data_IF_151311591424
#
_entry.id   IF_151311591424
#
_cell.length_a   1.000
_cell.length_b   1.000
_cell.length_c   1.000
_cell.angle_alpha   90.00
_cell.angle_beta   90.00
_cell.angle_gamma   90.00
#
_symmetry.space_group_name_H-M   'P 1'
#
loop_
_entity.id
_entity.type
_entity.pdbx_description
1 polymer ?
#
# COMPACT_ATOMS: atom_id res chain seq x y z
N UNK A 1 8.76 -64.68 -10.42
CA UNK A 1 9.47 -63.54 -10.32
C UNK A 1 9.01 -62.58 -11.31
N UNK A 2 8.39 -61.67 -11.32
CA UNK A 2 7.80 -60.16 -11.73
C UNK A 2 9.07 -59.25 -11.55
N UNK A 3 9.70 -58.77 -12.33
CA UNK A 3 10.72 -57.61 -12.19
C UNK A 3 10.41 -56.68 -12.13
N UNK A 4 10.07 -55.86 -11.13
CA UNK A 4 9.57 -54.36 -10.92
C UNK A 4 10.76 -53.16 -11.90
N UNK A 5 10.36 -52.93 -13.23
CA UNK A 5 11.37 -51.90 -13.72
C UNK A 5 10.64 -50.53 -13.42
N UNK A 6 11.30 -50.07 -12.15
CA UNK A 6 11.90 -48.56 -11.56
C UNK A 6 11.89 -47.22 -12.99
N UNK A 7 11.08 -46.78 -12.88
CA UNK A 7 11.30 -45.77 -14.29
C UNK A 7 11.55 -44.87 -12.98
N UNK A 8 13.05 -43.78 -13.14
CA UNK A 8 13.33 -42.18 -12.34
C UNK A 8 12.65 -41.62 -13.66
N UNK A 9 11.95 -41.01 -13.54
CA UNK A 9 11.72 -39.61 -14.18
C UNK A 9 12.52 -38.84 -13.30
N UNK A 10 13.82 -38.37 -13.91
CA UNK A 10 14.91 -37.42 -13.35
C UNK A 10 14.03 -36.10 -13.99
N UNK A 11 13.42 -35.02 -13.16
CA UNK A 11 13.12 -33.80 -13.18
C UNK A 11 13.91 -32.84 -13.23
N UNK A 12 14.69 -32.68 -14.81
CA UNK A 12 15.62 -31.58 -14.76
C UNK A 12 14.60 -30.60 -13.95
N UNK A 13 15.62 -30.14 -13.31
CA UNK A 13 15.20 -28.57 -12.69
C UNK A 13 16.13 -28.04 -13.45
N UNK A 14 15.32 -27.10 -14.68
CA UNK A 14 15.81 -26.16 -15.14
C UNK A 14 16.64 -24.91 -14.09
N UNK A 15 17.34 -24.91 -13.68
CA UNK A 15 18.22 -23.17 -12.96
C UNK A 15 18.05 -22.44 -14.45
N UNK A 16 16.74 -21.91 -14.57
CA UNK A 16 17.64 -20.50 -15.31
C UNK A 16 19.16 -19.97 -14.82
N UNK A 17 19.67 -19.90 -15.26
CA UNK A 17 21.05 -19.17 -14.96
C UNK A 17 20.75 -17.95 -15.37
N UNK A 18 20.88 -17.06 -14.32
CA UNK A 18 20.35 -15.49 -14.12
C UNK A 18 22.19 -15.32 -14.60
N UNK A 19 21.54 -14.81 -16.19
CA UNK A 19 23.14 -13.81 -16.70
C UNK A 19 23.08 -12.48 -15.63
N UNK A 20 23.86 -12.75 -14.25
CA UNK A 20 24.16 -11.12 -14.27
C UNK A 20 25.28 -10.17 -14.89
N UNK A 21 25.03 -9.36 -15.80
CA UNK A 21 26.12 -8.25 -15.90
C UNK A 21 26.75 -7.70 -15.02
N UNK A 22 27.84 -7.51 -14.43
CA UNK A 22 28.05 -7.07 -13.65
C UNK A 22 28.44 -5.63 -14.99
N UNK A 23 28.11 -4.49 -14.80
CA UNK A 23 27.68 -3.39 -15.20
C UNK A 23 28.49 -2.55 -14.74
N UNK A 24 29.76 -1.73 -14.81
CA UNK A 24 30.69 -0.83 -14.57
C UNK A 24 29.90 0.74 -14.89
N UNK A 25 29.30 0.81 -13.64
CA UNK A 25 28.17 1.99 -13.73
C UNK A 25 28.84 2.69 -12.11
N UNK A 26 29.94 2.35 -11.33
CA UNK A 26 29.73 2.57 -10.17
C UNK A 26 30.74 4.37 -10.36
N UNK A 27 30.37 5.12 -9.33
CA UNK A 27 31.16 6.13 -9.02
C UNK A 27 30.41 6.90 -8.71
N UNK A 28 30.91 8.51 -8.51
CA UNK A 28 30.12 9.53 -8.59
C UNK A 28 29.58 10.34 -9.61
N UNK A 29 28.04 10.51 -9.69
CA UNK A 29 27.35 11.23 -10.90
C UNK A 29 27.00 12.15 -10.84
N UNK A 30 27.06 13.30 -11.27
CA UNK A 30 26.56 14.96 -11.38
C UNK A 30 25.93 15.06 -13.04
N UNK A 31 25.03 15.35 -12.79
CA UNK A 31 24.18 16.12 -14.02
C UNK A 31 23.56 14.44 -14.64
N UNK A 32 23.73 13.10 -14.54
CA UNK A 32 23.42 12.14 -14.64
C UNK A 32 24.68 11.07 -15.86
N UNK A 33 24.24 9.82 -15.56
CA UNK A 33 25.56 8.96 -16.74
C UNK A 33 24.50 7.99 -16.61
N UNK A 34 24.95 7.61 -17.95
CA UNK A 34 24.40 6.09 -18.60
C UNK A 34 25.28 5.19 -19.28
N UNK A 35 25.38 4.16 -19.40
CA UNK A 35 26.16 3.27 -20.26
C UNK A 35 24.93 2.43 -21.23
N UNK A 36 25.75 1.93 -22.15
CA UNK A 36 24.67 0.84 -22.99
C UNK A 36 25.43 -0.64 -23.03
N UNK A 37 24.43 -1.48 -22.29
CA UNK A 37 24.30 -3.19 -22.51
C UNK A 37 24.10 -3.28 -23.45
N UNK A 38 25.02 -4.35 -23.66
CA UNK A 38 25.08 -5.00 -25.61
C UNK A 38 25.06 -6.81 -25.18
N UNK A 39 25.49 -7.69 -26.20
CA UNK A 39 24.83 -8.67 -26.35
C UNK A 39 23.45 -9.50 -25.03
N UNK A 40 23.01 -9.33 -24.37
CA UNK A 40 21.52 -9.20 -23.75
C UNK A 40 20.80 -10.45 -24.77
N UNK A 41 20.15 -11.40 -24.25
CA UNK A 41 19.11 -12.14 -24.84
C UNK A 41 17.85 -11.40 -24.80
N UNK A 42 16.95 -11.40 -25.39
CA UNK A 42 15.84 -10.73 -26.04
C UNK A 42 14.85 -10.92 -24.61
N UNK A 43 13.95 -10.13 -23.88
CA UNK A 43 13.23 -10.77 -22.67
C UNK A 43 12.94 -9.43 -21.83
N UNK A 44 12.98 -9.39 -20.60
CA UNK A 44 12.49 -8.65 -19.60
C UNK A 44 13.49 -8.57 -18.59
N UNK A 45 14.17 -7.77 -17.77
CA UNK A 45 15.27 -7.25 -17.05
C UNK A 45 15.28 -6.33 -15.96
N UNK A 46 15.37 -6.86 -14.65
CA UNK A 46 15.64 -6.04 -13.90
C UNK A 46 16.98 -5.45 -13.30
N UNK A 47 16.80 -4.46 -13.07
CA UNK A 47 17.99 -3.60 -12.85
C UNK A 47 18.07 -2.75 -11.58
N UNK A 48 18.94 -3.82 -11.07
CA UNK A 48 19.23 -3.20 -9.04
C UNK A 48 20.51 -2.46 -8.90
N UNK A 49 20.90 -1.58 -8.32
CA UNK A 49 21.91 -1.01 -7.58
C UNK A 49 21.66 -0.22 -6.26
N UNK A 50 22.29 0.03 -5.73
CA UNK A 50 22.74 0.57 -4.46
C UNK A 50 23.16 1.92 -4.81
N UNK A 51 22.42 3.31 -4.58
CA UNK A 51 22.53 4.23 -4.22
C UNK A 51 22.33 5.16 -3.10
N UNK A 52 23.20 6.43 -3.45
CA UNK A 52 23.25 7.09 -2.14
C UNK A 52 22.87 8.36 -2.91
N UNK A 53 21.85 9.19 -2.37
CA UNK A 53 21.35 10.07 -3.01
C UNK A 53 21.46 11.57 -2.08
N UNK A 54 22.21 12.62 -2.18
CA UNK A 54 22.35 13.22 -1.17
C UNK A 54 22.00 14.70 -1.56
N UNK A 55 21.18 14.76 -3.01
CA UNK A 55 20.55 15.72 -3.33
C UNK A 55 19.32 16.50 -2.76
N UNK A 56 19.38 17.40 -2.03
CA UNK A 56 18.07 18.42 -1.31
C UNK A 56 17.34 18.56 -2.35
N UNK A 57 17.72 19.12 -3.49
CA UNK A 57 16.91 19.80 -4.83
C UNK A 57 16.92 18.72 -5.74
N UNK A 58 15.48 18.91 -6.58
CA UNK A 58 15.40 18.09 -7.66
C UNK A 58 14.80 16.68 -7.61
N UNK A 59 14.67 16.11 -8.71
CA UNK A 59 14.59 14.53 -8.53
C UNK A 59 15.58 13.90 -9.52
N UNK A 60 15.86 12.65 -8.44
CA UNK A 60 16.97 11.75 -9.13
C UNK A 60 16.50 10.47 -9.44
N UNK A 61 16.82 9.62 -10.52
CA UNK A 61 15.98 8.73 -10.64
C UNK A 61 17.29 7.61 -11.96
N UNK A 62 16.96 6.44 -10.90
CA UNK A 62 17.87 5.06 -11.67
C UNK A 62 16.72 4.69 -12.88
N UNK A 63 17.15 4.23 -14.81
CA UNK A 63 16.62 4.26 -15.40
C UNK A 63 17.37 2.82 -16.30
N UNK A 64 16.09 2.24 -16.75
CA UNK A 64 16.21 1.26 -18.01
C UNK A 64 15.63 1.43 -19.24
N UNK A 65 16.37 1.94 -20.54
CA UNK A 65 15.76 1.85 -22.19
C UNK A 65 15.75 0.73 -23.28
N UNK A 66 15.54 0.67 -23.91
CA UNK A 66 15.75 -0.45 -24.78
C UNK A 66 15.55 0.96 -26.46
N UNK A 67 15.98 0.82 -27.59
CA UNK A 67 15.45 1.92 -28.77
C UNK A 67 13.91 1.59 -28.94
N UNK A 68 13.24 2.21 -28.74
CA UNK A 68 11.90 2.47 -29.36
C UNK A 68 11.00 1.92 -28.46
N UNK A 69 11.15 2.13 -26.82
CA UNK A 69 10.95 1.47 -25.55
C UNK A 69 10.92 2.88 -24.68
N UNK A 70 9.60 3.26 -24.20
CA UNK A 70 9.80 3.99 -22.71
C UNK A 70 10.55 3.23 -21.67
N UNK A 71 11.28 4.19 -21.51
CA UNK A 71 12.42 3.72 -20.35
C UNK A 71 11.22 3.50 -19.05
N UNK A 72 11.56 2.47 -18.33
CA UNK A 72 11.77 2.01 -17.04
C UNK A 72 12.11 2.41 -16.27
N UNK A 73 11.78 3.16 -15.03
CA UNK A 73 12.69 4.35 -13.95
C UNK A 73 11.70 4.07 -12.92
N UNK A 74 12.88 4.38 -11.81
CA UNK A 74 12.28 4.31 -10.65
C UNK A 74 13.07 5.50 -9.58
N UNK A 75 12.19 6.75 -8.72
CA UNK A 75 13.11 7.47 -7.96
C UNK A 75 13.73 7.41 -7.20
N UNK A 76 15.16 7.72 -7.11
CA UNK A 76 15.90 7.26 -6.11
C UNK A 76 15.28 8.37 -4.51
N UNK A 77 15.32 7.70 -3.65
CA UNK A 77 15.02 8.46 -2.32
C UNK A 77 16.58 9.29 -1.69
N UNK A 78 16.56 10.24 -0.67
CA UNK A 78 17.39 11.21 -0.62
C UNK A 78 17.92 10.45 0.74
N UNK A 79 18.90 9.97 0.54
CA UNK A 79 19.64 8.96 1.83
C UNK A 79 20.90 9.43 1.66
N UNK A 80 21.97 9.63 3.11
CA UNK A 80 23.13 9.47 2.81
C UNK A 80 23.57 8.28 2.61
N UNK A 81 23.22 7.25 3.27
CA UNK A 81 23.10 5.89 3.36
C UNK A 81 22.94 4.67 1.69
N UNK A 82 23.52 3.85 1.51
CA UNK A 82 23.14 3.21 0.02
C UNK A 82 21.64 2.38 0.15
N UNK A 83 21.05 3.03 -0.65
CA UNK A 83 19.55 2.52 -0.71
C UNK A 83 19.53 1.34 -2.00
N UNK A 84 19.24 0.18 -1.63
CA UNK A 84 19.08 -0.71 -2.61
C UNK A 84 17.57 -0.15 -3.25
N UNK A 85 18.05 -0.10 -4.32
CA UNK A 85 16.43 0.73 -5.66
C UNK A 85 16.67 -0.63 -6.96
N UNK A 86 15.49 -0.73 -7.31
CA UNK A 86 15.09 -1.80 -8.15
C UNK A 86 14.21 -1.26 -9.08
N UNK A 87 14.54 -0.76 -10.55
CA UNK A 87 13.68 -0.83 -11.87
C UNK A 87 13.51 -2.06 -12.31
N UNK A 88 12.02 -2.61 -12.74
CA UNK A 88 11.87 -3.66 -13.35
C UNK A 88 11.31 -3.52 -14.39
N UNK A 89 11.70 -4.59 -15.14
CA UNK A 89 10.85 -5.09 -16.50
C UNK A 89 11.33 -4.07 -17.42
N UNK A 90 12.76 -3.84 -17.98
CA UNK A 90 13.17 -3.01 -18.84
C UNK A 90 12.92 -3.99 -19.98
N UNK A 91 12.14 -3.99 -21.14
CA UNK A 91 12.02 -4.39 -22.21
C UNK A 91 13.01 -4.96 -23.10
N UNK A 92 14.12 -5.78 -23.43
CA UNK A 92 15.07 -5.57 -24.69
C UNK A 92 14.41 -6.37 -25.98
N UNK A 93 14.58 -5.69 -26.64
CA UNK A 93 14.19 -6.47 -28.22
C UNK A 93 15.74 -6.82 -29.05
N UNK A 94 16.43 -5.80 -29.14
CA UNK A 94 17.68 -5.82 -30.03
C UNK A 94 18.81 -6.48 -29.47
N UNK A 95 18.72 -7.25 -28.38
CA UNK A 95 20.30 -7.73 -27.70
C UNK A 95 20.66 -6.15 -26.31
N UNK A 96 20.29 -5.43 -26.61
CA UNK A 96 20.94 -4.27 -26.36
C UNK A 96 20.12 -3.17 -25.38
N UNK A 97 20.20 -3.05 -23.88
CA UNK A 97 20.02 -1.25 -23.37
C UNK A 97 20.69 -0.80 -22.79
N UNK A 98 20.12 1.04 -23.13
CA UNK A 98 20.75 1.86 -21.94
C UNK A 98 20.22 1.87 -20.51
N UNK A 99 20.58 1.62 -19.26
CA UNK A 99 20.90 2.14 -18.47
C UNK A 99 21.51 3.11 -17.91
N UNK A 100 20.65 3.96 -16.73
CA UNK A 100 21.32 5.37 -16.29
C UNK A 100 20.85 5.61 -15.10
N UNK A 101 21.49 6.55 -14.69
CA UNK A 101 21.26 7.60 -13.28
C UNK A 101 20.91 9.36 -14.18
N UNK A 102 19.87 9.42 -13.72
CA UNK A 102 19.45 11.17 -14.21
C UNK A 102 18.70 11.92 -12.93
N UNK A 103 19.18 13.15 -12.68
CA UNK A 103 18.99 13.84 -11.88
C UNK A 103 18.77 15.51 -13.04
N UNK A 104 17.42 15.98 -11.94
CA UNK A 104 17.51 17.66 -12.78
C UNK A 104 18.45 18.34 -11.31
N UNK A 105 18.89 17.97 -10.40
CA UNK A 105 19.07 18.61 -9.08
C UNK A 105 21.14 18.71 -9.21
N UNK A 106 21.27 19.63 -8.31
CA UNK A 106 22.61 19.95 -8.59
C UNK A 106 23.31 18.84 -7.19
N UNK A 107 23.02 17.90 -6.81
CA UNK A 107 23.55 16.20 -6.15
C UNK A 107 24.26 15.67 -6.44
N UNK A 108 24.56 15.08 -6.15
CA UNK A 108 25.71 13.88 -6.24
C UNK A 108 25.25 12.72 -6.07
N UNK A 109 24.96 11.65 -6.91
CA UNK A 109 24.35 10.72 -6.46
C UNK A 109 25.84 9.22 -6.48
N UNK A 110 25.75 8.66 -5.96
CA UNK A 110 26.92 7.62 -6.12
C UNK A 110 25.99 6.46 -6.29
N UNK A 111 26.86 5.53 -7.01
CA UNK A 111 26.26 4.29 -7.20
C UNK A 111 27.12 2.92 -7.28
N UNK A 112 26.86 1.79 -6.49
CA UNK A 112 27.37 0.67 -6.31
C UNK A 112 26.43 -0.66 -6.74
N UNK A 113 27.15 -1.70 -7.05
CA UNK A 113 26.18 -3.13 -6.44
C UNK A 113 25.33 -3.19 -7.74
N UNK A 114 25.48 -2.44 -9.21
CA UNK A 114 24.72 -2.80 -10.49
C UNK A 114 24.63 -3.96 -10.78
N UNK A 115 23.46 -4.45 -10.43
CA UNK A 115 23.18 -5.67 -11.14
C UNK A 115 21.73 -5.56 -12.52
N UNK A 116 21.89 -6.33 -13.42
CA UNK A 116 21.11 -6.26 -14.64
C UNK A 116 20.70 -7.63 -15.16
N UNK A 117 19.61 -8.39 -14.50
CA UNK A 117 19.09 -10.08 -14.24
C UNK A 117 18.03 -9.95 -15.01
N UNK A 118 17.99 -10.98 -16.31
CA UNK A 118 17.12 -11.09 -17.24
C UNK A 118 15.62 -11.62 -15.81
N UNK A 119 14.65 -11.47 -16.46
CA UNK A 119 13.16 -11.79 -15.54
C UNK A 119 12.29 -12.39 -16.57
N UNK A 120 11.56 -13.06 -16.28
CA UNK A 120 10.43 -13.74 -16.67
C UNK A 120 9.12 -12.50 -16.73
N UNK A 121 9.29 -11.80 -15.96
CA UNK A 121 8.01 -11.07 -15.56
C UNK A 121 8.47 -9.74 -16.85
N UNK A 122 7.23 -9.40 -17.39
CA UNK A 122 7.05 -8.10 -17.86
C UNK A 122 6.47 -7.13 -16.72
N UNK A 123 7.54 -6.42 -15.91
CA UNK A 123 6.92 -5.39 -15.30
C UNK A 123 6.16 -4.14 -16.06
N UNK A 124 5.03 -4.93 -16.66
CA UNK A 124 4.28 -3.46 -17.42
C UNK A 124 3.96 -2.13 -16.63
N UNK A 125 3.56 -1.33 -16.49
CA UNK A 125 2.73 0.10 -15.92
C UNK A 125 1.26 -1.15 -15.64
N UNK A 126 1.56 -0.84 -13.90
CA UNK A 126 0.65 -1.32 -13.06
C UNK A 126 -0.62 -0.38 -13.44
N UNK A 127 -1.75 -0.62 -14.29
CA UNK A 127 -2.77 -0.71 -14.86
C UNK A 127 -3.95 -1.42 -13.92
N UNK A 128 -4.84 -0.39 -13.16
CA UNK A 128 -5.70 -0.81 -12.12
C UNK A 128 -7.12 -0.39 -11.94
N UNK A 129 -7.83 -0.66 -11.60
CA UNK A 129 -9.27 0.10 -10.71
C UNK A 129 -9.49 -0.64 -9.64
N UNK A 130 -10.63 0.27 -9.01
CA UNK A 130 -11.14 -0.27 -7.44
C UNK A 130 -12.19 -1.03 -8.11
N UNK A 131 -12.08 -2.05 -7.52
CA UNK A 131 -13.21 -3.53 -7.66
C UNK A 131 -13.79 -3.52 -6.52
N UNK A 132 -13.88 -2.57 -5.62
CA UNK A 132 -14.91 -2.81 -4.48
C UNK A 132 -16.26 -3.61 -4.30
N UNK A 133 -16.72 -2.35 -4.97
CA UNK A 133 -18.20 -2.19 -5.16
C UNK A 133 -19.17 -3.16 -6.20
N UNK A 134 -18.05 -3.92 -6.71
CA UNK A 134 -18.87 -4.99 -7.76
C UNK A 134 -19.68 -6.03 -7.40
N UNK A 135 -19.31 -6.48 -6.29
CA UNK A 135 -20.31 -7.67 -5.71
C UNK A 135 -21.67 -6.68 -5.52
N UNK A 136 -21.70 -5.99 -4.54
CA UNK A 136 -23.08 -4.82 -4.16
C UNK A 136 -23.49 -4.39 -5.28
N UNK A 137 -23.31 -4.00 -6.66
CA UNK A 137 -23.70 -3.69 -7.61
C UNK A 137 -24.64 -4.28 -8.42
N UNK A 138 -23.64 -6.44 -8.26
CA UNK A 138 -24.11 -7.24 -8.48
C UNK A 138 -25.59 -7.82 -7.90
N UNK A 139 -25.35 -7.61 -6.55
CA UNK A 139 -26.50 -7.50 -5.72
C UNK A 139 -27.03 -7.13 -5.63
N UNK A 140 -27.61 -5.89 -6.11
CA UNK A 140 -28.78 -4.77 -6.85
C UNK A 140 -29.34 -5.64 -8.28
N UNK A 141 -28.74 -6.26 -9.03
CA UNK A 141 -29.29 -6.60 -9.95
C UNK A 141 -28.31 -5.95 -11.36
N UNK A 142 -27.36 -4.93 -10.39
CA UNK A 142 -26.62 -4.69 -12.01
C UNK A 142 -25.95 -5.67 -12.54
N UNK A 143 -25.26 -5.10 -14.38
CA UNK A 143 -24.98 -6.10 -15.04
C UNK A 143 -23.94 -5.17 -15.71
N UNK A 144 -22.60 -6.06 -16.03
CA UNK A 144 -22.01 -5.40 -16.60
C UNK A 144 -21.77 -5.86 -17.77
N UNK A 145 -21.61 -4.97 -19.08
CA UNK A 145 -22.18 -5.31 -20.33
C UNK A 145 -20.42 -4.53 -21.17
N UNK A 146 -20.10 -5.58 -22.53
CA UNK A 146 -19.39 -5.34 -23.68
C UNK A 146 -20.04 -4.35 -24.56
N UNK A 147 -19.36 -3.70 -25.05
CA UNK A 147 -19.86 -3.14 -26.34
C UNK A 147 -21.09 -3.07 -27.14
N UNK A 148 -21.14 -4.68 -26.86
CA UNK A 148 -22.17 -5.24 -28.41
C UNK A 148 -23.33 -5.91 -27.05
N UNK A 149 -23.73 -5.42 -26.00
CA UNK A 149 -24.11 -5.59 -24.78
C UNK A 149 -24.86 -6.53 -24.63
N UNK A 150 -23.58 -7.93 -24.25
CA UNK A 150 -23.34 -8.92 -24.06
C UNK A 150 -22.78 -9.18 -22.27
N UNK A 151 -23.62 -9.86 -21.40
CA UNK A 151 -23.02 -9.97 -20.13
C UNK A 151 -21.48 -10.16 -19.70
N UNK A 152 -20.75 -9.41 -19.29
CA UNK A 152 -19.31 -10.24 -18.82
C UNK A 152 -19.01 -10.42 -17.63
N UNK A 153 -18.17 -10.78 -17.19
CA UNK A 153 -17.35 -10.88 -15.45
C UNK A 153 -16.62 -9.17 -15.85
N UNK A 154 -16.45 -8.41 -14.80
CA UNK A 154 -15.47 -6.92 -15.13
C UNK A 154 -14.23 -7.12 -14.97
N UNK A 155 -13.75 -8.53 -13.73
CA UNK A 155 -12.50 -9.02 -13.58
C UNK A 155 -11.64 -9.47 -14.62
N UNK A 156 -12.63 -10.43 -14.98
CA UNK A 156 -11.84 -11.40 -17.24
C UNK A 156 -11.87 -9.79 -17.80
N UNK A 157 -12.97 -9.33 -18.08
CA UNK A 157 -13.07 -8.68 -19.10
C UNK A 157 -11.55 -7.12 -18.64
N UNK A 158 -11.76 -6.71 -18.06
CA UNK A 158 -10.70 -6.19 -17.67
C UNK A 158 -8.97 -6.27 -17.61
N UNK A 159 -8.65 -7.72 -17.25
CA UNK A 159 -7.74 -8.07 -17.38
C UNK A 159 -7.64 -8.29 -18.93
N UNK A 160 -8.38 -9.15 -19.43
CA UNK A 160 -8.05 -9.20 -20.97
C UNK A 160 -8.11 -7.92 -21.38
N UNK A 161 -8.61 -6.72 -21.12
CA UNK A 161 -7.82 -5.82 -21.87
C UNK A 161 -6.80 -5.08 -21.44
N UNK A 162 -5.87 -5.42 -20.33
CA UNK A 162 -4.66 -5.10 -20.16
C UNK A 162 -4.35 -4.32 -18.83
N UNK A 163 -5.57 -4.41 -17.89
CA UNK A 163 -5.61 -4.56 -16.74
C UNK A 163 -5.33 -5.83 -15.85
N UNK A 164 -3.71 -5.28 -14.78
CA UNK A 164 -3.39 -6.31 -14.23
C UNK A 164 -3.40 -6.20 -12.68
N UNK A 165 -4.31 -4.96 -12.35
CA UNK A 165 -4.44 -4.76 -10.87
C UNK A 165 -5.55 -4.37 -9.97
N UNK A 166 -6.45 -5.30 -9.36
CA UNK A 166 -7.70 -4.69 -8.46
C UNK A 166 -7.04 -4.22 -7.21
N UNK A 167 -7.92 -2.76 -7.23
CA UNK A 167 -7.70 -2.60 -5.75
C UNK A 167 -8.88 -2.95 -4.98
N UNK A 168 -9.03 -3.19 -4.02
CA UNK A 168 -9.75 -4.41 -2.88
C UNK A 168 -10.18 -3.12 -1.75
N UNK A 169 -11.15 -2.58 -1.00
CA UNK A 169 -10.60 -1.86 0.15
C UNK A 169 -11.66 -2.66 1.56
N UNK A 170 -11.01 -2.57 1.99
CA UNK A 170 -11.62 -3.69 3.49
C UNK A 170 -12.21 -2.30 4.81
N UNK A 171 -13.09 -2.58 5.02
CA UNK A 171 -13.97 -2.30 6.41
C UNK A 171 -13.90 -2.66 6.91
N UNK A 172 -14.16 -2.46 8.59
CA UNK A 172 -13.97 -3.50 9.53
C UNK A 172 -15.08 -4.04 10.07
N UNK A 173 -16.26 -3.20 10.03
CA UNK A 173 -17.79 -3.55 10.28
C UNK A 173 -18.98 -2.68 9.66
N UNK A 174 -18.84 -2.82 8.09
CA UNK A 174 -19.95 -2.01 7.66
C UNK A 174 -21.08 -2.51 7.81
N UNK A 175 -22.39 -1.50 7.73
CA UNK A 175 -23.42 -1.93 7.70
C UNK A 175 -23.87 -0.52 9.04
N UNK A 176 -22.53 -0.18 9.95
CA UNK A 176 -23.32 0.96 11.22
C UNK A 176 -23.49 2.44 10.75
N UNK A 177 -23.95 2.56 9.66
CA UNK A 177 -23.84 4.11 9.04
C UNK A 177 -25.15 4.90 9.64
N UNK A 178 -25.32 6.26 9.97
CA UNK A 178 -25.83 7.13 10.19
C UNK A 178 -27.10 7.21 9.24
N UNK A 179 -28.05 7.24 9.45
CA UNK A 179 -29.46 6.85 8.72
C UNK A 179 -29.42 8.47 7.22
N UNK A 180 -28.50 8.85 7.50
CA UNK A 180 -28.11 10.16 6.29
C UNK A 180 -27.21 9.76 5.04
N UNK A 181 -27.06 8.52 5.06
CA UNK A 181 -26.71 8.03 3.70
C UNK A 181 -25.21 8.60 3.19
N UNK A 182 -24.60 9.44 3.94
CA UNK A 182 -23.35 10.13 3.06
C UNK A 182 -21.85 9.53 3.59
N UNK A 183 -22.12 8.42 4.39
CA UNK A 183 -20.72 7.26 4.87
C UNK A 183 -21.08 6.22 5.14
N UNK A 184 -22.32 5.63 4.68
CA UNK A 184 -22.62 4.37 4.96
C UNK A 184 -21.88 3.43 3.91
N UNK A 185 -21.72 2.54 4.14
CA UNK A 185 -21.18 0.91 3.92
C UNK A 185 -22.30 -0.09 4.15
N UNK A 186 -22.95 -0.50 2.85
CA UNK A 186 -24.04 -1.27 3.45
C UNK A 186 -23.12 -2.81 3.75
N UNK A 187 -24.44 -3.38 4.80
CA UNK A 187 -23.83 -4.47 5.47
C UNK A 187 -23.32 -5.81 4.43
N UNK A 188 -22.31 -6.40 4.95
CA UNK A 188 -22.04 -7.63 3.69
C UNK A 188 -21.56 -7.41 2.52
N UNK A 189 -20.76 -6.45 2.84
CA UNK A 189 -20.23 -5.46 1.51
C UNK A 189 -19.03 -5.33 2.39
N UNK A 190 -17.73 -4.51 0.95
CA UNK A 190 -16.72 -4.25 2.01
C UNK A 190 -15.80 -4.65 3.09
N UNK A 191 -16.55 -5.90 3.93
CA UNK A 191 -16.18 -6.91 5.01
C UNK A 191 -15.03 -8.06 4.73
N UNK A 192 -14.73 -8.42 5.70
CA UNK A 192 -13.92 -9.99 5.62
C UNK A 192 -14.40 -10.39 4.61
N UNK A 193 -15.51 -10.92 4.96
CA UNK A 193 -15.87 -12.28 3.71
C UNK A 193 -16.07 -11.70 2.44
N UNK A 194 -16.43 -10.64 1.62
CA UNK A 194 -16.69 -9.53 0.71
C UNK A 194 -15.44 -9.53 -0.25
N UNK A 195 -14.35 -8.96 0.83
CA UNK A 195 -13.01 -8.92 0.47
C UNK A 195 -12.24 -9.84 -0.11
N UNK A 196 -12.59 -11.26 0.97
CA UNK A 196 -11.72 -12.36 0.36
C UNK A 196 -12.66 -12.57 -1.02
N UNK A 197 -13.45 -12.88 -1.08
CA UNK A 197 -14.42 -13.30 -2.12
C UNK A 197 -13.85 -12.39 -3.61
N UNK A 198 -13.94 -11.02 -3.30
CA UNK A 198 -13.52 -10.11 -4.46
C UNK A 198 -11.87 -10.21 -4.68
N UNK A 199 -10.92 -10.84 -3.69
CA UNK A 199 -9.82 -11.10 -4.02
C UNK A 199 -9.37 -12.34 -4.76
N UNK A 200 -10.55 -13.56 -4.26
CA UNK A 200 -10.34 -14.51 -5.29
C UNK A 200 -10.81 -14.33 -7.10
N UNK A 201 -11.98 -13.57 -7.03
CA UNK A 201 -12.11 -13.26 -8.18
C UNK A 201 -11.11 -12.73 -9.05
N UNK A 202 -10.15 -11.44 -8.03
CA UNK A 202 -8.86 -10.87 -9.28
C UNK A 202 -7.76 -11.74 -9.32
N UNK A 203 -7.33 -12.83 -8.17
CA UNK A 203 -6.58 -14.03 -8.82
C UNK A 203 -6.84 -14.78 -9.97
N UNK A 204 -8.13 -15.56 -9.94
CA UNK A 204 -8.67 -16.11 -10.95
C UNK A 204 -8.75 -15.53 -12.24
N UNK A 205 -8.92 -14.24 -11.99
CA UNK A 205 -8.73 -13.33 -13.74
C UNK A 205 -7.35 -12.92 -13.79
N UNK A 206 -5.93 -13.34 -13.51
CA UNK A 206 -5.12 -13.16 -13.02
C UNK A 206 -4.24 -12.08 -13.05
N UNK A 207 -5.34 -11.19 -12.63
CA UNK A 207 -4.51 -9.49 -11.81
C UNK A 207 -4.04 -9.66 -10.30
N UNK A 208 -2.99 -9.04 -10.41
CA UNK A 208 -2.53 -8.39 -8.87
C UNK A 208 -3.72 -7.90 -7.91
N UNK A 209 -3.30 -7.42 -6.42
CA UNK A 209 -4.16 -7.23 -5.44
C UNK A 209 -3.22 -5.98 -4.85
N UNK A 210 -4.23 -4.58 -5.02
CA UNK A 210 -3.61 -3.97 -4.11
C UNK A 210 -4.93 -3.80 -3.17
N UNK A 211 -4.57 -4.35 -1.86
CA UNK A 211 -5.28 -4.43 -0.29
C UNK A 211 -5.43 -2.88 0.16
N UNK A 212 -6.43 -2.47 0.77
CA UNK A 212 -6.82 -1.05 1.17
C UNK A 212 -7.10 -1.84 2.86
N UNK A 213 -6.73 -1.56 3.90
CA UNK A 213 -6.97 -1.57 5.23
C UNK A 213 -7.64 0.14 5.40
N UNK A 214 -9.12 0.20 5.31
CA UNK A 214 -9.80 1.96 5.87
C UNK A 214 -9.55 1.87 7.30
N UNK A 215 -9.57 0.54 8.44
CA UNK A 215 -9.62 0.38 9.73
C UNK A 215 -10.85 1.71 10.41
N UNK A 216 -11.74 1.21 9.50
CA UNK A 216 -12.79 2.02 10.47
C UNK A 216 -14.26 1.62 9.70
N UNK A 217 -15.44 1.21 9.96
CA UNK A 217 -16.60 0.85 9.90
C UNK A 217 -17.29 1.39 9.02
N UNK A 218 -16.21 2.96 8.70
CA UNK A 218 -17.18 3.99 7.40
C UNK A 218 -16.44 4.17 6.81
N UNK A 219 -16.58 4.36 5.49
CA UNK A 219 -16.20 5.72 4.42
C UNK A 219 -15.19 6.47 5.14
N UNK A 220 -13.46 5.67 4.81
CA UNK A 220 -12.57 6.76 5.32
C UNK A 220 -11.83 7.74 4.54
N UNK A 221 -11.66 8.70 4.69
CA UNK A 221 -11.38 9.81 3.86
C UNK A 221 -10.36 10.97 4.57
N UNK A 222 -9.69 11.54 3.98
CA UNK A 222 -8.56 13.07 4.49
C UNK A 222 -9.44 13.56 6.41
N UNK A 223 -10.64 13.26 6.37
CA UNK A 223 -11.31 14.26 7.60
C UNK A 223 -11.92 13.02 8.49
N UNK A 224 -11.76 12.18 7.87
CA UNK A 224 -13.18 11.14 8.79
C UNK A 224 -12.13 9.53 8.77
N UNK A 225 -11.54 9.47 10.36
CA UNK A 225 -10.82 8.39 10.34
C UNK A 225 -11.10 8.29 11.91
N UNK A 226 -12.41 7.32 11.81
CA UNK A 226 -13.19 7.14 12.42
C UNK A 226 -12.89 5.45 13.23
N UNK A 227 -12.53 5.27 14.49
CA UNK A 227 -12.26 4.17 15.28
C UNK A 227 -13.16 3.20 14.84
N UNK A 228 -13.00 1.87 14.38
CA UNK A 228 -13.95 0.60 14.77
C UNK A 228 -14.99 0.67 15.96
N UNK A 229 -15.26 0.49 15.88
CA UNK A 229 -16.94 0.40 17.14
C UNK A 229 -16.44 -0.73 18.43
N UNK A 230 -16.07 -1.69 17.80
CA UNK A 230 -15.65 -3.12 18.29
C UNK A 230 -14.01 -2.44 19.09
N UNK A 231 -13.26 -1.65 18.02
CA UNK A 231 -12.65 -1.24 18.80
C UNK A 231 -12.14 -0.42 20.16
N UNK A 232 -13.26 0.41 19.85
CA UNK A 232 -13.90 0.73 20.76
C UNK A 232 -14.19 0.48 22.01
N UNK A 233 -15.19 -0.34 22.27
CA UNK A 233 -15.36 -1.78 22.89
C UNK A 233 -13.98 -2.04 23.60
N UNK A 234 -13.52 -2.74 23.01
CA UNK A 234 -12.06 -3.44 23.22
C UNK A 234 -11.13 -2.24 24.36
N UNK A 235 -10.91 -1.19 24.09
CA UNK A 235 -10.44 0.01 24.79
C UNK A 235 -11.11 0.18 26.05
N UNK A 236 -12.39 0.12 26.24
CA UNK A 236 -13.21 0.16 27.29
C UNK A 236 -13.17 -1.13 28.38
N UNK A 237 -13.23 -2.43 27.45
CA UNK A 237 -13.68 -3.35 28.22
C UNK A 237 -12.37 -4.23 28.85
N UNK A 238 -10.69 -3.33 28.32
CA UNK A 238 -9.64 -4.08 28.89
C UNK A 238 -8.40 -2.48 29.56
N UNK A 239 -8.63 -1.11 29.53
CA UNK A 239 -8.39 -0.21 29.57
C UNK A 239 -9.00 0.36 30.71
N UNK A 240 -10.73 0.32 30.59
CA UNK A 240 -11.93 1.02 31.61
C UNK A 240 -11.92 2.41 30.78
N UNK A 241 -10.94 2.79 29.39
CA UNK A 241 -11.55 3.82 29.39
C UNK A 241 -12.26 4.28 28.08
N UNK A 242 -13.45 5.32 28.29
CA UNK A 242 -14.41 5.18 27.80
C UNK A 242 -14.04 6.87 26.51
N UNK A 243 -13.09 6.16 25.40
CA UNK A 243 -13.16 7.16 23.83
C UNK A 243 -14.55 7.76 23.71
N UNK A 244 -15.65 7.25 24.09
CA UNK A 244 -17.00 7.63 23.01
C UNK A 244 -17.09 8.77 24.31
N UNK A 245 -16.64 9.21 25.47
CA UNK A 245 -16.82 10.67 26.22
C UNK A 245 -16.22 11.35 26.32
N UNK A 246 -16.63 12.79 25.56
CA UNK A 246 -16.18 13.99 25.45
C UNK A 246 -15.16 14.66 26.55
N UNK A 247 -15.81 14.39 27.65
CA UNK A 247 -15.07 14.67 28.73
C UNK A 247 -13.90 14.04 29.07
N UNK A 248 -13.74 12.44 28.85
CA UNK A 248 -12.82 11.90 29.38
C UNK A 248 -11.57 12.30 28.19
N UNK A 249 -12.07 12.47 26.82
CA UNK A 249 -11.54 12.33 25.78
C UNK A 249 -10.65 14.20 26.18
N UNK A 250 -11.34 15.33 26.33
CA UNK A 250 -10.52 16.88 26.43
C UNK A 250 -9.62 16.48 28.30
N UNK A 251 -10.12 15.46 28.99
CA UNK A 251 -9.13 15.51 30.31
C UNK A 251 -8.25 14.50 30.51
N UNK A 252 -8.21 13.43 29.72
CA UNK A 252 -6.76 12.60 30.00
C UNK A 252 -5.72 12.98 29.66
N UNK A 253 -5.00 12.34 30.46
CA UNK A 253 -3.33 12.44 30.96
C UNK A 253 -2.70 11.98 29.40
N UNK A 254 -1.65 12.30 29.52
CA UNK A 254 -0.24 12.10 28.20
C UNK A 254 -0.52 10.38 28.73
N UNK A 255 -0.53 10.08 29.58
CA UNK A 255 -0.03 8.54 30.17
C UNK A 255 -1.01 7.68 30.03
N UNK A 256 -2.49 8.59 29.77
CA UNK A 256 -3.87 7.49 28.96
C UNK A 256 -4.07 7.43 27.78
N UNK A 257 -3.31 8.69 27.28
CA UNK A 257 -3.32 8.81 25.90
C UNK A 257 -2.57 7.76 24.98
N UNK A 258 -1.40 7.81 25.95
CA UNK A 258 -0.25 6.90 25.36
C UNK A 258 -1.28 5.12 25.32
N UNK A 259 -1.60 4.71 27.07
CA UNK A 259 -1.89 3.47 26.87
C UNK A 259 -3.02 3.06 25.67
N UNK A 260 -4.02 4.27 25.60
CA UNK A 260 -5.17 4.06 24.07
C UNK A 260 -4.09 4.24 23.01
N UNK A 261 -2.91 4.52 22.67
CA UNK A 261 -2.34 4.02 21.55
C UNK A 261 -1.81 2.89 21.44
N UNK A 262 -1.51 2.29 22.35
CA UNK A 262 -0.60 1.49 22.22
C UNK A 262 -0.70 0.05 22.52
N UNK A 263 -2.99 0.11 22.85
CA UNK A 263 -3.79 -0.59 22.27
C UNK A 263 -4.40 -0.72 21.26
N UNK A 264 -4.24 0.76 20.57
CA UNK A 264 -4.75 0.87 19.12
C UNK A 264 -3.66 -0.07 18.58
N UNK A 265 -2.29 0.36 18.73
CA UNK A 265 -1.44 -0.09 17.94
C UNK A 265 -1.52 -1.78 17.63
N UNK A 266 -1.38 -2.18 18.97
CA UNK A 266 -1.78 -3.87 19.05
C UNK A 266 -3.12 -4.62 17.97
N UNK A 267 -4.48 -3.68 18.69
CA UNK A 267 -5.26 -3.84 17.46
C UNK A 267 -4.96 -3.84 16.14
N UNK A 268 -4.41 -2.95 15.59
CA UNK A 268 -4.02 -2.79 14.66
C UNK A 268 -3.17 -3.64 13.72
N UNK A 269 -2.10 -4.17 14.63
CA UNK A 269 -0.99 -5.36 14.51
C UNK A 269 -1.95 -6.42 13.91
N UNK A 270 -2.45 -7.17 15.37
CA UNK A 270 -3.52 -8.32 15.47
C UNK A 270 -4.92 -8.42 14.21
N UNK A 271 -5.50 -7.58 13.68
CA UNK A 271 -6.28 -7.37 13.02
C UNK A 271 -5.83 -7.51 11.47
N UNK A 272 -4.84 -6.92 11.17
CA UNK A 272 -3.99 -6.57 9.95
C UNK A 272 -3.36 -8.47 9.67
N UNK A 273 -3.00 -8.66 10.59
CA UNK A 273 -1.81 -9.72 10.73
C UNK A 273 -2.94 -11.06 10.18
N UNK A 274 -3.81 -11.06 11.37
CA UNK A 274 -5.10 -11.93 10.72
C UNK A 274 -6.01 -12.34 9.53
N UNK A 275 -5.99 -10.97 8.79
CA UNK A 275 -6.45 -10.68 7.42
C UNK A 275 -5.82 -10.88 6.16
N UNK A 276 -3.90 -10.83 6.32
CA UNK A 276 -3.43 -11.53 5.72
C UNK A 276 -2.83 -12.18 5.76
N UNK A 277 -3.09 -13.01 6.67
CA UNK A 277 -2.86 -14.36 7.12
C UNK A 277 -4.55 -15.38 6.21
N UNK A 278 -5.36 -14.84 6.19
CA UNK A 278 -6.73 -15.41 5.93
C UNK A 278 -6.49 -15.42 4.14
N UNK A 279 -6.27 -14.03 3.70
CA UNK A 279 -5.70 -14.51 2.46
C UNK A 279 -4.72 -14.59 1.81
N UNK A 280 -3.11 -14.95 2.84
CA UNK A 280 -2.46 -16.24 2.33
C UNK A 280 -3.17 -17.52 2.46
N UNK A 281 -3.73 -18.12 3.19
CA UNK A 281 -4.36 -19.51 3.07
C UNK A 281 -5.70 -19.60 1.95
N UNK A 282 -5.55 -19.02 1.55
CA UNK A 282 -6.66 -18.93 0.39
C UNK A 282 -5.53 -18.51 -0.97
N UNK A 283 -4.30 -18.39 -0.94
CA UNK A 283 -3.90 -18.03 -1.61
C UNK A 283 -3.55 -16.68 -2.99
N UNK A 284 -4.29 -15.95 -2.00
CA UNK A 284 -4.41 -14.20 -2.78
C UNK A 284 -3.75 -13.22 -1.74
N UNK A 285 -2.57 -13.64 -1.93
CA UNK A 285 -1.28 -12.82 -0.67
C UNK A 285 -1.54 -11.34 -1.54
N UNK A 286 -1.60 -9.72 -1.40
CA UNK A 286 -1.46 -8.97 -1.74
C UNK A 286 -0.50 -8.76 -2.41
N UNK A 287 0.11 -7.88 -3.42
CA UNK A 287 1.70 -7.28 -4.25
C UNK A 287 1.29 -6.12 -3.18
N UNK A 288 0.39 -5.41 -3.22
CA UNK A 288 0.59 -3.94 -2.59
C UNK A 288 -0.82 -4.22 -1.57
N UNK A 289 0.17 -3.74 0.00
CA UNK A 289 -0.82 -2.94 0.83
C UNK A 289 -0.95 -1.91 1.69
N UNK A 290 -2.11 -1.51 1.29
CA UNK A 290 -2.42 0.32 1.72
C UNK A 290 -2.37 0.03 3.56
N UNK A 291 -2.05 0.97 4.20
CA UNK A 291 -2.63 0.71 5.49
C UNK A 291 -3.17 2.32 6.05
N UNK A 292 -3.96 2.24 5.57
CA UNK A 292 -5.38 3.26 5.46
C UNK A 292 -5.86 4.04 4.60
N UNK A 293 -6.81 4.69 4.04
CA UNK A 293 -7.06 5.11 3.07
C UNK A 293 -7.17 6.93 3.41
N UNK A 294 -6.66 8.10 2.62
CA UNK A 294 -6.78 8.98 2.81
C UNK A 294 -6.02 9.78 4.05
N UNK A 295 -5.30 9.12 4.33
CA UNK A 295 -4.96 9.70 5.83
C UNK A 295 -3.71 10.52 6.27
N UNK A 296 -3.94 11.64 5.25
CA UNK A 296 -2.80 12.61 5.23
C UNK A 296 -3.77 13.48 6.62
N UNK A 297 -4.85 13.21 7.26
CA UNK A 297 -5.40 13.92 8.42
C UNK A 297 -4.64 13.26 9.66
N UNK A 298 -4.23 11.67 9.31
CA UNK A 298 -3.81 11.08 10.48
C UNK A 298 -5.09 9.47 10.22
N UNK A 299 -4.89 8.87 10.98
CA UNK A 299 -5.53 7.77 11.22
C UNK A 299 -5.92 7.65 12.70
N UNK A 300 -7.46 6.40 12.76
CA UNK A 300 -7.93 6.80 14.07
C UNK A 300 -8.16 8.06 15.26
N UNK A 301 -9.40 8.72 14.79
CA UNK A 301 -9.02 10.32 15.29
C UNK A 301 -9.84 9.67 16.87
N UNK A 302 -9.09 10.02 17.29
CA UNK A 302 -8.35 11.56 18.21
C UNK A 302 -6.94 11.11 18.37
N UNK A 303 -6.12 9.90 18.52
CA UNK A 303 -5.14 9.47 18.75
C UNK A 303 -4.27 9.67 17.46
N UNK A 304 -4.20 9.35 16.76
CA UNK A 304 -3.01 9.71 15.52
C UNK A 304 -3.72 11.02 14.64
N UNK A 305 -3.49 12.10 14.77
CA UNK A 305 -3.95 13.35 14.10
C UNK A 305 -2.40 13.77 13.51
N UNK A 306 -2.16 14.03 12.22
CA UNK A 306 -1.45 15.18 11.79
C UNK A 306 -1.65 16.42 12.34
N UNK A 307 -2.54 17.04 12.59
CA UNK A 307 -2.62 18.78 12.50
C UNK A 307 -3.70 18.54 13.87
N UNK A 308 -3.61 19.64 14.19
CA UNK A 308 -4.36 20.11 15.52
C UNK A 308 -5.65 20.47 15.04
N UNK A 309 -6.60 19.73 15.31
CA UNK A 309 -8.39 20.24 15.16
C UNK A 309 -8.51 20.07 16.42
N UNK A 310 -9.95 20.25 15.91
CA UNK A 310 -11.04 20.33 16.58
C UNK A 310 -12.58 19.38 16.21
N UNK A 311 -12.98 18.44 16.97
CA UNK A 311 -14.57 18.14 15.98
C UNK A 311 -15.45 18.64 17.07
N UNK A 312 -15.97 19.29 16.19
CA UNK A 312 -17.83 19.72 16.87
C UNK A 312 -18.31 18.59 17.12
N UNK A 313 -19.49 18.71 17.85
CA UNK A 313 -20.45 18.06 18.41
C UNK A 313 -21.36 17.18 17.06
N UNK A 314 -21.53 18.20 15.90
CA UNK A 314 -21.90 16.84 15.40
C UNK A 314 -20.63 15.75 14.35
N UNK A 315 -19.99 16.29 14.53
CA UNK A 315 -18.65 15.22 14.00
C UNK A 315 -18.52 14.04 14.87
N UNK A 316 -18.85 14.72 16.22
CA UNK A 316 -18.63 13.26 17.17
C UNK A 316 -19.71 12.57 17.45
N UNK A 317 -20.73 13.25 17.24
CA UNK A 317 -22.57 12.74 16.62
C UNK A 317 -22.03 11.39 15.46
N UNK A 318 -21.58 11.74 14.77
CA UNK A 318 -21.77 10.74 13.67
C UNK A 318 -19.81 9.89 13.97
N UNK A 319 -19.36 10.11 14.86
CA UNK A 319 -18.18 9.52 15.02
C UNK A 319 -18.21 8.01 16.31
N UNK A 320 -18.85 8.47 17.38
CA UNK A 320 -19.29 7.72 18.16
C UNK A 320 -20.97 7.66 18.98
N UNK A 321 -21.87 8.31 17.93
CA UNK A 321 -23.11 7.57 18.17
C UNK A 321 -23.67 8.66 19.22
N UNK A 322 -24.94 8.63 19.82
CA UNK A 322 -25.55 9.82 20.37
C UNK A 322 -24.93 10.15 22.16
N UNK A 323 -23.82 10.51 22.05
CA UNK A 323 -23.60 11.08 23.26
C UNK A 323 -24.11 12.90 23.11
N UNK A 324 -25.54 12.91 23.91
CA UNK A 324 -26.04 13.99 23.65
C UNK A 324 -25.38 15.33 24.56
N UNK A 325 -24.43 15.05 25.72
CA UNK A 325 -23.98 15.68 26.92
C UNK A 325 -22.23 16.57 26.48
N UNK A 326 -22.12 16.13 24.64
CA UNK A 326 -20.72 16.82 25.03
C UNK A 326 -20.99 18.39 24.72
N UNK A 327 -20.90 19.19 25.60
CA UNK A 327 -21.38 20.61 25.89
C UNK A 327 -20.18 21.40 25.00
N UNK A 328 -18.73 21.00 24.60
CA UNK A 328 -17.57 21.15 24.15
C UNK A 328 -16.99 20.56 22.84
N UNK A 329 -16.41 21.02 21.85
CA UNK A 329 -16.09 20.73 21.11
C UNK A 329 -14.33 19.86 21.90
N UNK A 330 -14.84 18.30 21.21
CA UNK A 330 -13.57 17.67 21.28
C UNK A 330 -11.95 18.12 20.30
N UNK A 331 -11.08 17.97 21.42
CA UNK A 331 -9.68 18.28 21.26
C UNK A 331 -8.65 17.16 20.78
N UNK A 332 -8.14 17.64 19.27
CA UNK A 332 -7.44 16.24 18.59
C UNK A 332 -6.24 16.96 18.38
N UNK A 333 -5.07 17.10 19.28
CA UNK A 333 -4.14 17.42 19.33
C UNK A 333 -3.27 16.68 17.98
N UNK A 334 -2.59 17.52 16.88
CA UNK A 334 -1.55 16.98 16.71
C UNK A 334 -0.62 15.91 17.07
N UNK A 335 -0.59 14.65 16.52
CA UNK A 335 -0.24 13.74 17.06
C UNK A 335 0.82 12.73 16.31
N UNK A 336 1.72 12.69 16.03
CA UNK A 336 2.41 11.91 14.88
C UNK A 336 2.91 10.64 15.69
N UNK A 337 3.35 10.68 17.42
CA UNK A 337 3.48 9.70 17.63
C UNK A 337 3.03 8.67 17.08
N UNK A 338 1.93 8.96 17.58
CA UNK A 338 0.08 8.24 17.55
C UNK A 338 -0.06 6.88 16.43
N UNK A 339 0.20 7.88 15.02
CA UNK A 339 0.14 7.57 13.70
C UNK A 339 1.27 6.77 13.34
N UNK A 340 2.67 7.30 13.85
CA UNK A 340 3.99 6.41 13.40
C UNK A 340 3.66 4.82 13.94
N UNK A 341 3.29 4.71 15.32
CA UNK A 341 2.68 3.54 16.26
C UNK A 341 1.99 2.44 15.25
N UNK A 342 0.71 3.16 14.87
CA UNK A 342 -0.17 2.79 14.08
C UNK A 342 0.22 2.15 12.80
N UNK A 343 0.85 3.20 11.59
CA UNK A 343 1.72 2.60 10.63
C UNK A 343 2.50 1.07 10.86
N UNK A 344 3.48 1.27 12.07
CA UNK A 344 4.27 0.74 12.16
C UNK A 344 3.56 -0.88 12.16
N UNK A 345 2.75 -0.67 13.40
CA UNK A 345 2.12 -2.16 13.77
C UNK A 345 1.17 -2.69 12.50
N UNK A 346 0.72 -2.02 11.35
CA UNK A 346 0.23 -2.45 10.43
C UNK A 346 1.38 -2.66 9.52
N UNK A 347 2.06 -2.21 9.47
CA UNK A 347 3.83 -2.87 8.87
C UNK A 347 4.53 -4.24 9.33
N UNK A 348 4.55 -4.18 10.36
CA UNK A 348 4.69 -5.39 11.03
C UNK A 348 3.97 -6.91 10.32
N UNK A 349 2.76 -6.18 10.84
CA UNK A 349 1.72 -7.66 10.67
C UNK A 349 1.58 -8.21 8.89
N UNK A 350 1.55 -6.86 8.10
CA UNK A 350 2.12 -7.54 7.29
C UNK A 350 3.38 -7.96 6.50
N UNK A 351 4.24 -7.62 7.11
CA UNK A 351 5.55 -8.36 6.68
C UNK A 351 6.13 -9.53 7.26
N UNK A 352 5.20 -10.04 8.92
CA UNK A 352 5.30 -11.10 9.15
C UNK A 352 4.32 -11.95 8.62
N UNK A 353 3.46 -11.67 7.45
CA UNK A 353 3.10 -12.76 6.95
C UNK A 353 3.15 -12.80 5.60
N UNK A 354 3.51 -11.81 4.89
CA UNK A 354 4.35 -11.62 3.34
C UNK A 354 5.38 -10.72 3.11
N UNK A 355 6.73 -10.92 3.27
CA UNK A 355 8.15 -10.29 3.02
C UNK A 355 7.81 -9.67 1.99
N UNK A 356 7.46 -10.17 0.51
CA UNK A 356 7.26 -9.63 -0.99
C UNK A 356 6.22 -8.47 -0.86
N UNK A 357 4.98 -8.68 -0.01
CA UNK A 357 4.03 -7.55 -0.06
C UNK A 357 4.85 -6.09 0.49
N UNK A 358 4.44 -5.04 -0.70
CA UNK A 358 4.34 -3.78 -0.75
C UNK A 358 3.79 -3.00 -0.01
N UNK A 359 4.37 -1.98 1.28
CA UNK A 359 3.70 -1.32 2.39
C UNK A 359 2.98 0.12 1.30
N UNK A 360 2.01 0.40 1.06
CA UNK A 360 1.63 1.69 0.56
C UNK A 360 1.02 2.76 2.14
N UNK A 361 1.25 3.83 1.76
CA UNK A 361 1.01 4.72 2.85
C UNK A 361 -0.16 5.93 2.09
N UNK A 362 -1.19 5.90 1.95
CA UNK A 362 -2.05 6.94 1.31
C UNK A 362 -2.28 8.00 1.67
N UNK A 363 -1.70 9.41 1.49
CA UNK A 363 -2.52 10.61 1.93
C UNK A 363 -2.78 10.99 0.66
N UNK A 364 -3.74 11.63 0.66
CA UNK A 364 -4.30 12.91 -0.08
C UNK A 364 -3.47 13.71 -0.60
N UNK A 365 -3.59 14.02 -2.00
CA UNK A 365 -2.46 15.32 -2.41
C UNK A 365 -4.25 16.31 -2.94
N UNK A 366 -3.70 17.30 -1.71
CA UNK A 366 -4.82 18.71 -2.45
C UNK A 366 -3.61 19.69 -2.75
N UNK A 367 -4.49 20.03 -3.97
CA UNK A 367 -3.59 21.21 -4.63
C UNK A 367 -3.43 22.23 -4.52
N UNK A 368 -2.38 22.78 -3.24
CA UNK A 368 -2.32 23.82 -2.42
C UNK A 368 -0.78 23.50 -1.82
N UNK A 369 0.27 24.16 -1.64
CA UNK A 369 1.68 24.55 -1.20
C UNK A 369 2.12 24.10 0.06
N UNK A 370 1.09 23.42 0.82
CA UNK A 370 1.38 22.47 2.16
C UNK A 370 1.59 21.28 2.24
N UNK A 371 0.99 20.59 1.01
CA UNK A 371 1.18 19.29 0.66
C UNK A 371 2.43 18.31 0.72
N UNK A 372 3.30 19.19 0.50
CA UNK A 372 5.02 18.50 0.36
C UNK A 372 5.47 18.49 1.59
N UNK A 373 5.08 19.43 2.85
CA UNK A 373 5.54 19.23 4.23
C UNK A 373 4.86 18.09 4.72
N UNK A 374 3.63 17.74 4.86
CA UNK A 374 3.36 16.50 5.36
C UNK A 374 4.31 14.98 4.92
N UNK A 375 4.26 15.15 3.16
CA UNK A 375 4.58 13.92 2.75
C UNK A 375 5.87 13.39 3.24
N UNK A 376 7.04 14.64 2.90
CA UNK A 376 8.14 14.74 4.13
C UNK A 376 8.30 14.45 5.57
N UNK A 377 7.43 15.15 5.89
CA UNK A 377 7.30 14.50 7.67
C UNK A 377 7.62 13.22 7.70
N UNK A 378 6.26 12.81 6.99
CA UNK A 378 5.71 11.06 7.07
C UNK A 378 7.14 10.18 6.59
N UNK A 379 7.52 10.60 5.53
CA UNK A 379 8.79 9.63 4.89
C UNK A 379 9.49 9.70 6.05
N UNK A 380 9.92 11.00 7.03
CA UNK A 380 11.35 11.48 7.68
C UNK A 380 10.91 10.41 8.92
N UNK A 381 9.71 10.73 8.78
CA UNK A 381 9.62 10.21 10.52
C UNK A 381 9.62 8.23 10.55
N UNK A 382 9.41 7.67 9.46
CA UNK A 382 9.30 6.24 9.06
C UNK A 382 10.78 6.14 9.14
N UNK A 383 11.61 6.90 8.33
CA UNK A 383 12.87 6.11 7.85
C UNK A 383 13.33 6.52 9.36
N UNK A 384 13.77 7.52 10.69
CA UNK A 384 14.20 7.24 11.94
C UNK A 384 14.00 6.20 12.91
N UNK A 385 12.95 5.63 12.28
CA UNK A 385 12.79 4.18 13.21
C UNK A 385 13.22 2.94 12.77
N UNK A 386 13.77 2.94 11.60
CA UNK A 386 14.07 1.63 11.25
C UNK A 386 15.64 1.70 10.96
#
# INVERSE_FOLDING_TARGET
MKKILMVIAAVAVLQTVAYAQNVDFSGDVTGGKSVEVTNLENGYYDLTAVCKNASEEGVSYLYGVSDGYTAASTVLPVSADGVKVTVRGIEVENGKCTIGVGTDGNGVIEVSDVDLVKTDKQNGFIQGGDMTEVDYIESLGGEYKDSDGNKIDPFEFLSQNGMNMARIRLSNTPGKGTGDGVYYLPSGFQDEGDCLKLAKRAKDAGMGIQFTFNYSDYWSNGSRQIIPSEWVKQIKDELGYDVKNADFLNSMTSEQREEIQDKLAEIVYNYTYDIMSKLKTQGTVPEYVSLGNEIRGGMLFPFGNTYDASMNRDRFELVFGDDKNADEDIKCPKDWEGLVKFINAGYDAVKAVSEDSKVIIHPTVQSQTNSHISLMNLTNSVQSMT
#
